data_IF_230080844715
#
_entry.id   IF_230080844715
#
_cell.length_a   1.000
_cell.length_b   1.000
_cell.length_c   1.000
_cell.angle_alpha   90.00
_cell.angle_beta   90.00
_cell.angle_gamma   90.00
#
_symmetry.space_group_name_H-M   'P 1'
#
loop_
_entity.id
_entity.type
_entity.pdbx_description
1 polymer ?
#
# COMPACT_ATOMS: atom_id res chain seq x y z
N UNK A 1 -15.34 10.07 8.31
CA UNK A 1 -14.90 9.28 9.39
C UNK A 1 -14.12 7.88 8.25
N UNK A 2 -13.11 7.57 8.37
CA UNK A 2 -12.52 6.41 8.01
C UNK A 2 -13.19 5.11 9.10
N UNK A 3 -13.67 4.44 8.26
CA UNK A 3 -14.62 3.34 8.63
C UNK A 3 -14.17 2.06 8.12
N UNK A 4 -14.73 1.08 8.52
CA UNK A 4 -14.45 -0.51 7.45
C UNK A 4 -16.25 -1.00 7.65
N UNK A 5 -16.82 0.31 7.87
CA UNK A 5 -18.53 -0.47 7.85
C UNK A 5 -18.66 -0.96 6.59
N UNK A 6 -19.35 -1.91 6.74
CA UNK A 6 -19.79 -3.09 5.81
C UNK A 6 -19.05 -4.22 5.40
N UNK A 7 -17.80 -4.48 5.75
CA UNK A 7 -16.52 -5.29 5.55
C UNK A 7 -17.33 -6.49 6.07
N UNK A 8 -18.29 -6.66 7.40
CA UNK A 8 -18.47 -8.20 7.13
C UNK A 8 -19.47 -8.94 5.76
N UNK A 9 -20.20 -7.83 5.34
CA UNK A 9 -20.56 -8.66 3.67
C UNK A 9 -19.57 -8.93 2.36
N UNK A 10 -18.66 -8.93 2.90
CA UNK A 10 -17.49 -8.98 1.98
C UNK A 10 -16.67 -10.47 2.38
N UNK A 11 -16.76 -11.56 1.79
CA UNK A 11 -16.30 -12.67 1.36
C UNK A 11 -14.75 -12.91 0.80
N UNK A 12 -13.72 -13.27 1.54
CA UNK A 12 -12.94 -13.61 1.14
C UNK A 12 -12.16 -14.74 1.34
N UNK A 13 -11.19 -15.59 0.77
CA UNK A 13 -10.52 -16.25 0.68
C UNK A 13 -9.36 -16.80 0.37
N UNK A 14 -8.45 -17.58 0.40
CA UNK A 14 -7.53 -18.22 -0.49
C UNK A 14 -7.69 -18.09 -2.42
N UNK A 15 -8.62 -18.32 -2.85
CA UNK A 15 -8.75 -18.28 -4.21
C UNK A 15 -9.25 -16.49 -4.65
N UNK A 16 -9.56 -15.66 -3.72
CA UNK A 16 -9.68 -14.08 -3.28
C UNK A 16 -8.27 -13.03 -3.83
N UNK A 17 -7.83 -12.55 -4.67
CA UNK A 17 -7.21 -11.59 -5.21
C UNK A 17 -7.54 -10.23 -4.90
N UNK A 18 -6.66 -9.29 -4.11
CA UNK A 18 -7.31 -7.75 -3.59
C UNK A 18 -6.23 -7.53 -4.77
N UNK A 19 -7.22 -5.91 -5.00
CA UNK A 19 -6.58 -4.75 -5.98
C UNK A 19 -6.64 -3.97 -5.57
N UNK A 20 -5.90 -2.82 -4.85
CA UNK A 20 -5.95 -1.72 -5.08
C UNK A 20 -6.10 -0.70 -5.89
N UNK A 21 -6.31 -0.08 -6.43
CA UNK A 21 -5.55 1.45 -7.58
C UNK A 21 -6.00 2.84 -6.95
N UNK A 22 -5.38 3.91 -6.56
CA UNK A 22 -5.59 4.83 -5.95
C UNK A 22 -6.48 4.71 -4.76
N UNK A 23 -6.60 3.59 -4.37
CA UNK A 23 -7.64 3.92 -3.09
C UNK A 23 -7.50 3.98 -1.81
N UNK A 24 -5.88 3.98 -1.57
CA UNK A 24 -5.27 3.97 -0.29
C UNK A 24 -4.53 5.59 -0.17
N UNK A 25 -4.67 5.80 -1.35
CA UNK A 25 -3.81 7.09 -1.57
C UNK A 25 -4.15 8.23 0.02
N UNK A 26 -4.94 8.65 -0.01
CA UNK A 26 -5.68 9.57 0.96
C UNK A 26 -5.83 9.26 2.54
N UNK A 27 -4.60 8.01 2.68
CA UNK A 27 -5.16 6.91 4.26
C UNK A 27 -4.05 7.69 5.12
N UNK A 28 -3.13 8.50 5.08
CA UNK A 28 -2.13 9.03 5.67
C UNK A 28 -1.57 8.04 6.15
N UNK A 29 -0.77 7.82 7.27
CA UNK A 29 -0.53 6.97 7.90
C UNK A 29 -1.56 5.59 8.55
N UNK A 30 -2.91 5.87 8.34
CA UNK A 30 -4.28 5.84 8.89
C UNK A 30 -4.50 4.07 8.40
N UNK A 31 -3.51 3.33 7.74
CA UNK A 31 -4.27 2.41 7.13
C UNK A 31 -4.48 1.01 7.50
N UNK A 32 -3.94 1.19 9.30
CA UNK A 32 -3.94 -0.54 9.77
C UNK A 32 -5.14 -0.55 9.86
N UNK A 33 -5.93 -0.06 10.28
CA UNK A 33 -7.24 -0.81 9.76
C UNK A 33 -7.58 -2.03 8.28
N UNK A 34 -7.49 -1.34 6.78
CA UNK A 34 -7.62 -1.74 5.98
C UNK A 34 -6.57 -3.45 6.35
N UNK A 35 -5.47 -2.77 6.28
CA UNK A 35 -4.29 -3.66 6.68
C UNK A 35 -4.56 -5.28 7.60
N UNK A 36 -4.87 -4.40 8.56
CA UNK A 36 -5.49 -5.57 9.69
C UNK A 36 -6.36 -6.39 8.85
N UNK A 37 -7.47 -6.29 8.62
CA UNK A 37 -8.57 -6.98 7.64
C UNK A 37 -8.12 -7.69 6.79
N UNK A 38 -7.23 -7.30 6.18
CA UNK A 38 -6.86 -8.59 4.36
C UNK A 38 -5.64 -9.16 5.74
N UNK A 39 -5.25 -9.06 6.45
CA UNK A 39 -4.10 -9.55 7.29
C UNK A 39 -5.31 -11.06 7.89
N UNK A 40 -6.39 -11.27 8.46
CA UNK A 40 -7.11 -11.34 9.57
C UNK A 40 -8.14 -12.17 8.34
N UNK A 41 -8.19 -11.61 7.10
CA UNK A 41 -9.28 -12.47 5.72
C UNK A 41 -8.36 -13.21 4.93
N UNK A 42 -6.90 -13.51 5.38
CA UNK A 42 -6.21 -13.65 4.25
C UNK A 42 -6.43 -14.38 3.17
N UNK A 43 -6.46 -13.39 1.85
CA UNK A 43 -6.74 -13.49 0.68
C UNK A 43 -5.45 -14.25 -0.30
N UNK A 44 -5.54 -14.68 -1.23
CA UNK A 44 -4.85 -15.49 -1.53
C UNK A 44 -3.40 -14.64 -2.40
N UNK A 45 -3.44 -13.77 -2.40
CA UNK A 45 -2.75 -12.47 -2.84
C UNK A 45 -3.64 -10.81 -2.82
N UNK A 46 -2.79 -9.79 -2.45
CA UNK A 46 -3.21 -8.47 -2.57
C UNK A 46 -2.14 -7.81 -2.92
N UNK A 47 -2.49 -6.78 -4.44
CA UNK A 47 -1.93 -6.06 -4.95
C UNK A 47 -2.16 -4.29 -4.85
N UNK A 48 -1.10 -3.66 -4.85
CA UNK A 48 -1.54 -2.30 -4.53
C UNK A 48 -0.65 -1.72 -5.55
N UNK A 49 -1.51 -0.69 -6.50
CA UNK A 49 -0.72 -0.25 -7.79
C UNK A 49 -1.54 1.76 -6.86
N UNK A 50 -0.48 2.03 -6.36
CA UNK A 50 -0.35 3.43 -4.81
C UNK A 50 0.93 4.18 -5.51
N UNK A 51 0.45 5.07 -4.87
CA UNK A 51 1.34 5.85 -4.98
C UNK A 51 2.70 6.11 -3.73
N UNK A 52 3.24 5.51 -3.41
CA UNK A 52 3.88 4.75 -2.23
C UNK A 52 5.28 5.75 -2.05
N UNK A 53 4.96 6.09 -1.24
CA UNK A 53 5.96 7.21 -0.42
C UNK A 53 7.09 6.91 -0.19
N UNK A 54 7.42 5.45 -0.26
CA UNK A 54 8.58 5.16 0.24
C UNK A 54 9.60 4.58 -1.18
N UNK A 55 9.24 4.60 -2.04
CA UNK A 55 9.90 4.11 -3.44
C UNK A 55 10.48 5.36 -3.74
N UNK A 56 10.51 7.08 -3.11
CA UNK A 56 11.47 8.15 -3.74
C UNK A 56 12.79 7.77 -2.75
N UNK A 57 13.69 8.63 -3.20
CA UNK A 57 14.87 8.88 -2.89
C UNK A 57 14.64 10.99 -3.07
N UNK A 58 15.09 10.61 -1.33
CA UNK A 58 15.32 12.31 -1.32
C UNK A 58 16.75 12.88 -1.61
N UNK A 59 17.41 12.24 -1.80
CA UNK A 59 18.91 12.80 -2.51
C UNK A 59 18.78 13.36 -3.61
N UNK A 60 17.39 12.89 -4.52
CA UNK A 60 17.05 12.90 -5.99
C UNK A 60 15.82 14.52 -5.80
N UNK A 61 16.39 15.27 -6.69
CA UNK A 61 15.48 16.45 -6.85
C UNK A 61 13.87 16.47 -6.85
N UNK A 62 13.69 15.58 -8.24
CA UNK A 62 13.08 15.19 -8.20
C UNK A 62 11.87 14.47 -7.36
N UNK A 63 12.29 13.53 -7.04
CA UNK A 63 12.10 12.52 -6.05
C UNK A 63 11.48 13.67 -4.90
N UNK A 64 12.13 14.24 -4.42
CA UNK A 64 12.44 15.11 -3.07
C UNK A 64 11.20 16.27 -3.17
N UNK A 65 10.54 17.11 -4.35
CA UNK A 65 9.45 17.66 -4.50
C UNK A 65 8.67 16.73 -4.54
N UNK A 66 8.53 15.59 -5.23
CA UNK A 66 7.29 14.28 -4.77
C UNK A 66 6.77 13.87 -3.47
N UNK A 67 7.93 14.11 -2.73
CA UNK A 67 7.89 13.79 -0.93
C UNK A 67 7.28 14.67 -0.66
N UNK A 68 7.87 16.23 -1.36
CA UNK A 68 7.14 17.26 -0.51
C UNK A 68 5.48 17.42 -0.68
N UNK A 69 5.34 17.01 -1.77
CA UNK A 69 3.86 17.12 -2.54
C UNK A 69 3.08 15.98 -1.85
N UNK A 70 3.21 14.91 -1.64
CA UNK A 70 2.97 13.56 -0.76
C UNK A 70 2.67 13.89 0.75
N UNK A 71 3.84 14.71 1.21
CA UNK A 71 3.35 15.01 2.62
C UNK A 71 2.28 16.38 2.85
N UNK A 72 2.47 16.95 2.00
CA UNK A 72 2.00 18.71 2.07
C UNK A 72 -0.28 17.67 1.36
N UNK A 73 0.06 17.31 0.59
CA UNK A 73 -1.72 16.21 0.47
C UNK A 73 -2.18 14.91 1.59
N UNK A 74 -1.27 14.74 2.48
CA UNK A 74 -1.34 13.73 3.54
C UNK A 74 -1.56 12.42 2.77
N UNK A 75 -0.84 11.88 1.25
CA UNK A 75 -0.40 10.77 1.26
C UNK A 75 -0.37 9.37 1.76
N UNK A 76 -0.45 8.60 1.55
CA UNK A 76 -0.36 7.14 2.09
C UNK A 76 1.21 7.17 2.56
N UNK A 77 1.83 6.81 3.86
CA UNK A 77 2.31 6.75 4.19
C UNK A 77 2.96 5.73 5.70
N UNK A 78 4.23 5.32 5.38
CA UNK A 78 4.31 4.19 6.45
C UNK A 78 3.75 2.88 6.05
N UNK A 79 3.67 2.99 4.77
CA UNK A 79 2.94 1.44 4.45
C UNK A 79 3.78 0.29 3.80
N UNK A 80 4.52 0.56 3.02
CA UNK A 80 5.80 -0.34 2.78
C UNK A 80 6.62 -0.63 4.30
N UNK A 81 6.51 0.41 5.00
CA UNK A 81 7.93 -0.31 6.14
C UNK A 81 6.87 -1.18 6.94
N UNK A 82 5.85 -1.07 6.58
CA UNK A 82 4.68 -1.55 7.52
C UNK A 82 4.84 -3.35 7.39
N UNK A 83 4.60 -3.21 5.58
CA UNK A 83 5.11 -4.66 5.04
C UNK A 83 6.21 -5.58 5.42
N UNK A 84 7.29 -5.29 5.09
CA UNK A 84 8.46 -5.30 5.80
C UNK A 84 8.77 -5.64 6.69
N UNK A 85 8.04 -4.81 7.62
CA UNK A 85 8.00 -4.90 9.50
C UNK A 85 7.32 -6.87 9.51
N UNK A 86 6.34 -6.87 9.04
CA UNK A 86 5.27 -8.11 8.72
C UNK A 86 5.53 -9.10 8.57
N UNK A 87 6.64 -9.26 7.11
CA UNK A 87 7.26 -10.11 6.28
C UNK A 87 8.64 -10.72 7.31
N UNK A 88 9.07 -9.71 7.80
CA UNK A 88 10.02 -10.15 9.05
C UNK A 88 9.50 -11.39 10.66
N UNK A 89 8.08 -10.45 10.56
CA UNK A 89 7.99 -11.44 11.26
C UNK A 89 7.11 -12.73 10.99
N UNK A 90 7.09 -13.10 9.95
CA UNK A 90 6.32 -13.91 8.84
C UNK A 90 5.00 -14.49 9.24
N UNK A 91 4.19 -13.14 9.05
CA UNK A 91 3.27 -13.15 8.81
C UNK A 91 2.48 -12.92 7.17
N UNK A 92 3.28 -12.42 6.36
CA UNK A 92 3.40 -12.20 5.17
C UNK A 92 4.21 -12.25 4.35
N UNK A 93 3.88 -12.27 2.84
CA UNK A 93 5.35 -12.72 1.86
C UNK A 93 5.10 -11.26 0.98
N UNK A 94 5.83 -10.55 1.34
CA UNK A 94 6.33 -9.84 0.10
C UNK A 94 6.65 -10.45 -1.40
N UNK A 95 6.04 -10.68 -2.65
CA UNK A 95 5.97 -10.96 -3.77
C UNK A 95 6.94 -9.57 -4.95
N UNK A 96 6.28 -8.68 -4.57
CA UNK A 96 6.66 -7.63 -5.62
C UNK A 96 6.56 -6.31 -4.81
N UNK A 97 7.77 -5.58 -4.85
CA UNK A 97 7.95 -4.15 -5.09
C UNK A 97 8.39 -3.31 -5.70
N UNK A 98 7.90 -2.81 -6.64
CA UNK A 98 8.15 -2.43 -8.08
C UNK A 98 7.87 -0.65 -8.09
N UNK A 99 8.64 0.10 -8.35
CA UNK A 99 8.79 1.81 -9.21
C UNK A 99 8.50 1.62 -9.95
N UNK A 100 7.43 2.35 -10.92
CA UNK A 100 7.29 1.87 -12.15
C UNK A 100 7.81 3.11 -13.07
N UNK A 101 8.21 4.20 -12.05
CA UNK A 101 8.26 5.38 -13.06
C UNK A 101 7.67 5.92 -14.13
N UNK A 102 6.46 5.70 -13.79
CA UNK A 102 5.32 6.61 -14.41
C UNK A 102 3.85 6.94 -13.40
N UNK A 103 3.80 8.04 -14.40
CA UNK A 103 2.94 8.66 -13.33
C UNK A 103 2.72 10.64 -13.92
N UNK A 104 2.89 11.37 -13.21
CA UNK A 104 1.84 12.56 -13.60
C UNK A 104 3.32 13.42 -13.65
N UNK A 105 3.12 14.62 -13.33
CA UNK A 105 3.65 16.54 -13.23
C UNK A 105 4.18 16.29 -12.25
N UNK A 106 4.01 15.73 -10.83
CA UNK A 106 3.48 15.72 -9.77
C UNK A 106 4.45 14.75 -8.87
N UNK A 107 3.90 13.65 -9.07
CA UNK A 107 4.20 12.23 -8.47
C UNK A 107 4.26 10.85 -9.58
N UNK A 108 4.85 9.88 -9.07
CA UNK A 108 4.74 8.34 -9.80
C UNK A 108 3.50 7.67 -9.00
N UNK A 109 2.59 7.86 -9.55
CA UNK A 109 1.01 7.15 -9.10
C UNK A 109 0.54 6.12 -9.36
N UNK A 110 1.58 5.22 -9.50
CA UNK A 110 1.41 3.36 -10.26
C UNK A 110 2.61 2.83 -9.91
N UNK A 111 3.03 2.93 -8.80
CA UNK A 111 4.23 1.96 -7.75
C UNK A 111 3.36 0.66 -8.02
N UNK A 112 4.01 -0.60 -7.24
CA UNK A 112 3.17 -1.75 -7.66
C UNK A 112 3.89 -2.18 -6.42
N UNK A 113 3.11 -2.62 -5.23
CA UNK A 113 3.13 -3.88 -3.95
C UNK A 113 2.55 -4.71 -4.33
N UNK A 114 3.01 -6.05 -4.07
CA UNK A 114 2.53 -7.05 -4.24
C UNK A 114 2.57 -7.95 -3.11
N UNK A 115 1.82 -8.52 -2.37
CA UNK A 115 2.15 -9.37 -0.85
C UNK A 115 0.75 -10.33 -0.65
N UNK A 116 1.51 -11.67 -0.09
CA UNK A 116 0.42 -12.87 0.35
C UNK A 116 0.61 -12.99 1.42
N UNK A 117 -0.91 -13.07 2.39
CA UNK A 117 -0.66 -13.76 3.44
C UNK A 117 0.22 -14.92 3.65
N UNK A 118 1.17 -15.32 4.80
CA UNK A 118 1.48 -16.55 5.41
C UNK A 118 0.44 -17.43 5.98
N UNK A 119 0.80 -18.90 5.60
CA UNK A 119 -0.38 -20.24 6.07
C UNK A 119 -0.60 -20.03 7.77
#
# INVERSE_FOLDING_TARGET
>A
MLTLEGKENLQMCQDTAVITIHSMEQLGNSFSPILDYLLCKKPGIVFHLEPIFEFYDSGNDLDDLAIKYHKKKNYLNGYLPALEELEQKKMIKVIQKHRTHFGNLFEEQYSLIAWKPEP
#
